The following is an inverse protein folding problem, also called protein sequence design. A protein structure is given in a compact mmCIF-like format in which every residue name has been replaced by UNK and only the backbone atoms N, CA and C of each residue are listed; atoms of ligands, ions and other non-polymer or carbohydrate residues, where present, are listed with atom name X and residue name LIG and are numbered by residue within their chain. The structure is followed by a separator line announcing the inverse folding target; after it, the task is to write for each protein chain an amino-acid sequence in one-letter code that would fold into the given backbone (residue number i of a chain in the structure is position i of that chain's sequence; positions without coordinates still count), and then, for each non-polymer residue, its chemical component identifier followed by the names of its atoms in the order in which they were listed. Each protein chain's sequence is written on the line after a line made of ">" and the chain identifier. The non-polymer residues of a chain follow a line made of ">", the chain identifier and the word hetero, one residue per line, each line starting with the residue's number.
data_IF_343399786380
#
_entry.id   IF_343399786380
#
_cell.length_a   1.000
_cell.length_b   1.000
_cell.length_c   1.000
_cell.angle_alpha   90.00
_cell.angle_beta   90.00
_cell.angle_gamma   90.00
#
_symmetry.space_group_name_H-M   'P 1'
#
loop_
_entity.id
_entity.type
_entity.pdbx_description
1 polymer ?
#
# COMPACT_ATOMS: atom_id res chain seq x y z
N UNK A 1 38.02 -80.05 -8.50
CA UNK A 1 38.31 -79.44 -9.82
C UNK A 1 37.43 -78.11 -10.12
N UNK A 2 38.02 -76.99 -10.78
CA UNK A 2 37.83 -75.97 -11.15
C UNK A 2 36.29 -74.91 -10.37
N UNK A 3 36.92 -73.49 -10.03
CA UNK A 3 36.79 -72.60 -9.74
C UNK A 3 35.77 -71.91 -10.97
N UNK A 4 35.16 -70.93 -10.39
CA UNK A 4 34.94 -70.22 -11.60
C UNK A 4 34.75 -68.66 -10.86
N UNK A 5 35.34 -67.46 -11.49
CA UNK A 5 35.65 -66.02 -11.87
C UNK A 5 34.54 -65.62 -10.73
N UNK A 6 35.00 -64.29 -10.13
CA UNK A 6 35.41 -62.93 -8.82
C UNK A 6 34.22 -61.97 -10.01
N UNK A 7 33.31 -61.78 -9.81
CA UNK A 7 32.72 -60.79 -10.59
C UNK A 7 32.56 -59.39 -9.46
N UNK A 8 33.83 -58.11 -9.59
CA UNK A 8 33.23 -56.78 -9.53
C UNK A 8 32.36 -56.17 -9.63
N UNK A 9 31.81 -55.98 -8.32
CA UNK A 9 30.36 -55.17 -8.81
C UNK A 9 30.64 -53.31 -8.31
N UNK A 10 30.40 -52.87 -9.26
CA UNK A 10 30.71 -51.38 -9.45
C UNK A 10 29.80 -50.73 -8.54
N UNK A 11 30.67 -49.56 -7.86
CA UNK A 11 30.30 -48.87 -6.59
C UNK A 11 29.39 -47.60 -7.76
N UNK A 12 28.11 -47.18 -7.77
CA UNK A 12 27.69 -46.28 -8.24
C UNK A 12 27.32 -45.32 -7.26
N UNK A 13 28.18 -44.47 -6.96
CA UNK A 13 27.84 -42.94 -6.47
C UNK A 13 26.81 -42.53 -6.74
N UNK A 14 25.70 -42.29 -5.57
CA UNK A 14 24.87 -41.28 -5.24
C UNK A 14 25.07 -40.08 -5.24
N UNK A 15 24.94 -39.27 -6.73
CA UNK A 15 25.04 -37.77 -6.26
C UNK A 15 23.84 -37.52 -5.76
N UNK A 16 24.29 -36.66 -4.73
CA UNK A 16 23.19 -35.65 -3.81
C UNK A 16 22.94 -34.42 -4.86
N UNK A 17 21.68 -34.29 -5.41
CA UNK A 17 21.41 -33.68 -6.04
C UNK A 17 21.51 -31.63 -5.03
N UNK A 18 22.33 -31.32 -5.41
CA UNK A 18 22.12 -30.18 -4.17
C UNK A 18 20.73 -29.37 -4.08
N UNK A 19 20.42 -28.85 -2.79
CA UNK A 19 19.07 -28.39 -2.43
C UNK A 19 19.75 -26.29 -2.83
N UNK A 20 19.58 -26.29 -3.71
CA UNK A 20 19.43 -24.78 -4.20
C UNK A 20 19.11 -23.75 -3.16
N UNK A 21 19.94 -23.60 -2.25
CA UNK A 21 19.70 -22.22 -1.52
C UNK A 21 19.27 -20.98 -1.72
N UNK A 22 18.18 -21.40 -2.03
CA UNK A 22 17.10 -19.53 -1.89
C UNK A 22 16.02 -19.11 -0.90
N UNK A 23 16.59 -19.05 0.12
CA UNK A 23 15.56 -18.17 1.26
C UNK A 23 15.86 -16.85 2.24
N UNK A 24 17.49 -16.59 1.99
CA UNK A 24 17.72 -15.28 2.64
C UNK A 24 17.73 -14.08 1.63
N UNK A 25 17.32 -14.04 0.44
CA UNK A 25 16.85 -12.58 -0.27
C UNK A 25 15.23 -12.81 -0.42
N UNK A 26 14.53 -13.83 -0.41
CA UNK A 26 13.48 -13.51 -0.68
C UNK A 26 12.33 -13.23 1.00
N UNK A 27 13.53 -13.60 1.94
CA UNK A 27 12.70 -13.33 3.01
C UNK A 27 13.12 -11.84 3.97
N UNK A 28 13.97 -11.38 3.05
CA UNK A 28 14.49 -9.74 3.21
C UNK A 28 13.53 -8.79 2.35
N UNK A 29 12.95 -9.27 1.10
CA UNK A 29 12.14 -9.13 0.20
C UNK A 29 10.57 -8.70 0.94
N UNK A 30 10.36 -9.68 1.47
CA UNK A 30 9.30 -10.14 1.94
C UNK A 30 8.60 -9.01 3.76
N UNK A 31 10.00 -9.13 4.19
CA UNK A 31 9.68 -8.20 5.63
C UNK A 31 9.67 -6.95 4.50
N UNK A 32 10.58 -6.38 4.08
CA UNK A 32 10.46 -4.81 3.12
C UNK A 32 9.11 -4.71 2.73
N UNK A 33 8.65 -5.43 2.04
CA UNK A 33 7.05 -5.34 1.31
C UNK A 33 6.25 -5.12 2.48
N UNK A 34 6.50 -5.65 3.73
CA UNK A 34 5.16 -5.87 4.74
C UNK A 34 5.60 -4.43 5.58
N UNK A 35 7.19 -3.98 5.70
CA UNK A 35 6.70 -2.84 6.18
C UNK A 35 6.05 -1.20 5.65
N UNK A 36 6.55 -1.47 3.72
CA UNK A 36 5.87 -0.67 3.43
C UNK A 36 4.38 -0.88 2.81
N UNK A 37 4.01 -1.68 3.08
CA UNK A 37 2.13 -1.83 3.25
C UNK A 37 1.38 -1.51 4.52
N UNK A 38 2.57 -1.40 5.46
CA UNK A 38 2.15 -1.11 7.07
C UNK A 38 2.35 -0.02 6.86
N UNK A 39 3.39 1.45 5.97
CA UNK A 39 3.60 2.74 6.04
C UNK A 39 2.48 2.99 5.31
N UNK A 40 2.08 2.44 4.01
CA UNK A 40 0.97 2.89 3.07
C UNK A 40 -0.38 2.67 4.22
N UNK A 41 -0.50 1.80 5.07
CA UNK A 41 -1.76 1.55 5.83
C UNK A 41 -2.09 2.79 6.85
N UNK A 42 -0.84 2.99 7.23
CA UNK A 42 -1.09 4.13 8.04
C UNK A 42 -1.69 5.63 7.96
N UNK A 43 -1.34 6.13 6.16
CA UNK A 43 -1.50 7.06 5.40
C UNK A 43 -3.15 6.75 5.14
N UNK A 44 -3.77 5.33 4.91
CA UNK A 44 -4.99 5.31 4.37
C UNK A 44 -5.89 5.74 5.71
N UNK A 45 -5.37 5.62 7.54
CA UNK A 45 -5.87 5.80 8.50
C UNK A 45 -5.28 6.72 8.99
N UNK A 46 -4.72 7.96 8.37
CA UNK A 46 -4.66 9.44 8.22
C UNK A 46 -5.23 10.07 7.48
N UNK A 47 -5.60 9.46 6.33
CA UNK A 47 -6.83 10.12 5.14
C UNK A 47 -7.68 9.94 5.90
N UNK A 48 -8.75 8.51 6.17
CA UNK A 48 -9.80 8.86 6.76
C UNK A 48 -10.07 9.24 8.63
N UNK A 49 -8.80 9.55 8.99
CA UNK A 49 -9.01 10.48 10.37
C UNK A 49 -8.96 12.26 10.29
N UNK A 50 -8.28 12.39 9.00
CA UNK A 50 -8.27 13.77 8.39
C UNK A 50 -9.68 14.58 7.20
N UNK A 51 -10.42 13.26 6.77
CA UNK A 51 -11.31 13.81 6.36
C UNK A 51 -12.43 13.68 7.06
N UNK A 52 -12.32 12.79 8.55
CA UNK A 52 -13.81 12.91 9.72
C UNK A 52 -13.45 14.14 10.47
N UNK A 53 -12.50 14.55 10.17
CA UNK A 53 -11.94 15.68 11.11
C UNK A 53 -12.05 16.76 10.53
N UNK A 54 -11.93 17.25 9.61
CA UNK A 54 -11.98 18.24 8.15
C UNK A 54 -13.23 18.17 7.81
N UNK A 55 -14.28 17.23 7.78
CA UNK A 55 -15.61 17.13 7.54
C UNK A 55 -16.59 17.74 8.60
N UNK A 56 -16.26 17.66 9.76
CA UNK A 56 -16.88 18.24 11.23
C UNK A 56 -16.15 19.29 11.29
N UNK A 57 -15.44 20.18 11.30
CA UNK A 57 -14.76 21.18 11.10
C UNK A 57 -15.24 22.21 10.24
N UNK A 58 -15.67 21.93 9.05
CA UNK A 58 -16.04 23.04 8.03
C UNK A 58 -16.70 23.99 8.30
N UNK A 59 -16.48 25.31 8.15
CA UNK A 59 -17.68 26.44 8.18
C UNK A 59 -17.54 27.05 6.99
N UNK A 60 -18.46 28.03 6.75
CA UNK A 60 -18.50 28.96 6.00
C UNK A 60 -19.81 28.50 4.32
N UNK A 61 -19.32 29.30 3.25
CA UNK A 61 -20.27 29.35 1.89
C UNK A 61 -20.56 27.26 1.62
N UNK A 62 -19.16 27.26 1.94
CA UNK A 62 -19.26 25.71 0.78
C UNK A 62 -19.51 24.66 1.88
N UNK A 63 -19.30 24.88 2.96
CA UNK A 63 -19.26 23.60 4.43
C UNK A 63 -20.33 21.98 3.47
N UNK A 64 -21.83 22.42 3.02
CA UNK A 64 -22.32 21.42 2.48
C UNK A 64 -21.79 20.66 1.54
N UNK A 65 -20.96 21.22 0.85
CA UNK A 65 -20.87 20.63 -0.79
C UNK A 65 -19.12 19.76 -0.51
N UNK A 66 -18.16 20.53 0.59
CA UNK A 66 -17.29 19.93 0.91
C UNK A 66 -17.16 18.75 2.17
N UNK A 67 -18.46 19.04 2.95
CA UNK A 67 -18.60 18.00 3.97
C UNK A 67 -19.14 16.92 3.27
N UNK A 68 -19.78 17.16 2.12
CA UNK A 68 -20.22 15.71 1.53
C UNK A 68 -19.18 15.58 0.54
N UNK A 69 -18.27 16.26 -0.14
CA UNK A 69 -17.07 15.91 -0.74
C UNK A 69 -16.49 14.77 -0.01
N UNK A 70 -15.77 15.54 1.23
CA UNK A 70 -15.05 14.70 2.61
C UNK A 70 -15.56 13.40 3.19
N UNK A 71 -16.70 13.44 3.66
CA UNK A 71 -17.31 12.08 3.61
C UNK A 71 -17.17 11.18 2.53
N UNK A 72 -17.85 11.35 1.60
CA UNK A 72 -17.67 10.60 0.54
C UNK A 72 -16.05 9.62 0.33
N UNK A 73 -15.20 10.24 0.28
CA UNK A 73 -13.65 9.84 0.25
C UNK A 73 -13.45 8.95 1.36
N UNK A 74 -14.25 8.95 2.61
CA UNK A 74 -13.68 8.15 3.83
C UNK A 74 -14.12 6.54 3.44
N UNK A 75 -15.44 6.69 2.64
CA UNK A 75 -15.95 4.53 2.21
C UNK A 75 -14.13 4.57 1.28
N UNK A 76 -13.93 5.09 0.63
CA UNK A 76 -12.78 4.53 -0.57
C UNK A 76 -11.97 4.09 0.24
N UNK A 77 -11.38 5.27 1.38
CA UNK A 77 -9.96 5.14 2.27
C UNK A 77 -10.09 4.29 2.99
N UNK A 78 -11.34 3.56 3.61
CA UNK A 78 -11.63 2.26 4.48
C UNK A 78 -11.09 1.27 4.07
N UNK A 79 -11.90 0.90 2.27
CA UNK A 79 -11.66 -0.12 1.25
C UNK A 79 -9.96 -0.12 0.69
N UNK A 80 -9.44 1.14 0.63
CA UNK A 80 -7.89 0.95 0.45
C UNK A 80 -6.89 0.13 1.66
N UNK A 81 -7.49 1.21 2.99
CA UNK A 81 -7.38 0.36 4.26
C UNK A 81 -7.26 -1.04 4.60
N UNK A 82 -8.26 -1.39 4.10
CA UNK A 82 -9.02 -3.11 4.69
C UNK A 82 -7.93 -4.06 3.40
N UNK A 83 -7.93 -3.31 2.42
CA UNK A 83 -7.08 -4.08 1.45
C UNK A 83 -5.71 -4.45 1.49
N UNK A 84 -5.09 -3.05 2.01
CA UNK A 84 -3.41 -3.11 2.68
C UNK A 84 -3.10 -4.18 4.42
N UNK A 85 -4.37 -3.56 4.65
CA UNK A 85 -4.09 -4.57 6.06
C UNK A 85 -4.48 -6.34 5.86
N UNK A 86 -5.64 -6.76 4.78
CA UNK A 86 -5.14 -8.08 4.72
C UNK A 86 -4.18 -8.39 3.82
N UNK A 87 -3.47 -7.81 3.17
CA UNK A 87 -2.22 -8.15 2.71
C UNK A 87 -1.30 -7.90 3.26
N UNK A 88 -1.06 -7.52 4.47
CA UNK A 88 0.17 -7.55 5.27
C UNK A 88 0.15 -8.69 6.20
N UNK A 89 -1.59 -9.13 6.65
CA UNK A 89 -2.09 -10.20 7.19
C UNK A 89 -1.37 -11.39 6.65
N UNK A 90 -2.09 -11.50 5.21
CA UNK A 90 -1.77 -12.55 4.25
C UNK A 90 0.22 -12.95 4.23
N UNK A 91 0.53 -11.63 4.07
CA UNK A 91 2.20 -12.29 3.95
C UNK A 91 2.90 -12.81 5.24
N UNK A 92 2.36 -12.40 6.44
CA UNK A 92 2.46 -13.43 7.79
C UNK A 92 2.96 -11.90 8.38
N UNK A 93 2.51 -10.69 7.96
CA UNK A 93 3.05 -9.59 9.08
C UNK A 93 2.08 -8.97 10.42
N UNK A 94 2.04 -8.48 10.58
CA UNK A 94 1.10 -7.28 11.70
C UNK A 94 0.49 -6.03 11.21
N UNK A 95 -0.90 -5.78 11.00
CA UNK A 95 -1.09 -4.50 10.28
C UNK A 95 -1.05 -3.50 10.84
N UNK A 96 -0.32 -2.47 11.40
CA UNK A 96 -0.43 -1.15 11.64
C UNK A 96 -1.88 -0.72 12.50
N UNK A 97 -2.15 -0.13 13.15
CA UNK A 97 -2.98 0.52 14.20
C UNK A 97 -2.43 1.88 14.34
N UNK A 98 -1.83 2.36 14.06
CA UNK A 98 -1.15 3.64 14.20
C UNK A 98 -1.33 4.69 12.49
N UNK A 99 -2.05 5.18 12.45
CA UNK A 99 -2.23 6.67 11.64
C UNK A 99 -1.03 7.21 11.23
N UNK A 100 -0.70 7.78 10.38
CA UNK A 100 -0.02 9.21 10.19
C UNK A 100 -0.64 9.90 11.19
N UNK A 101 0.03 11.39 11.14
CA UNK A 101 -0.33 12.55 11.99
C UNK A 101 -1.16 13.26 11.03
N UNK A 102 -2.56 13.53 11.81
CA UNK A 102 -3.46 14.27 10.67
C UNK A 102 -3.02 16.26 11.18
N UNK A 103 -2.87 16.52 9.42
CA UNK A 103 -2.14 18.05 9.66
C UNK A 103 -2.82 18.65 10.29
N UNK A 104 -2.62 20.16 10.77
CA UNK A 104 -3.50 20.78 11.24
C UNK A 104 -4.22 21.99 9.59
N UNK A 105 -5.45 21.92 10.01
CA UNK A 105 -6.39 22.98 9.49
C UNK A 105 -7.19 23.58 10.11
N UNK A 106 -7.40 25.43 9.68
CA UNK A 106 -8.52 25.67 10.22
C UNK A 106 -9.58 26.54 9.33
N UNK A 107 -9.02 26.57 8.18
CA UNK A 107 -9.97 26.85 6.59
C UNK A 107 -9.76 26.19 5.53
N UNK A 108 -11.30 25.77 5.73
CA UNK A 108 -11.59 24.86 4.04
C UNK A 108 -10.59 25.03 3.02
N UNK A 109 -9.56 26.15 2.96
CA UNK A 109 -8.95 26.08 1.26
C UNK A 109 -8.19 24.98 2.19
N UNK A 110 -7.10 25.50 3.58
CA UNK A 110 -6.17 24.63 3.77
C UNK A 110 -6.36 23.04 4.24
N UNK A 111 -7.84 22.78 4.60
CA UNK A 111 -8.75 21.60 4.37
C UNK A 111 -8.22 20.97 2.96
N UNK A 112 -8.59 21.47 2.26
CA UNK A 112 -8.05 21.09 0.58
C UNK A 112 -7.02 20.95 0.57
N UNK A 113 -6.20 22.02 0.81
CA UNK A 113 -4.71 21.82 0.50
C UNK A 113 -3.73 20.35 1.18
N UNK A 114 -3.86 20.70 2.35
CA UNK A 114 -3.49 19.00 3.45
C UNK A 114 -4.05 18.10 2.13
N UNK A 115 -5.93 18.03 2.05
CA UNK A 115 -6.03 16.62 1.69
C UNK A 115 -5.37 16.58 0.20
N UNK A 116 -5.07 17.52 -0.62
CA UNK A 116 -4.22 17.13 -1.96
C UNK A 116 -2.90 17.00 -1.73
N UNK A 117 -2.32 17.41 -0.71
CA UNK A 117 -1.09 17.01 -0.32
C UNK A 117 -1.01 15.15 0.28
N UNK A 118 -1.95 15.13 0.66
CA UNK A 118 -1.96 13.53 1.14
C UNK A 118 -2.43 12.58 0.26
N UNK A 119 -3.55 13.03 -0.31
CA UNK A 119 -3.51 12.15 -2.18
C UNK A 119 -2.23 11.80 -2.55
N UNK A 120 -1.44 13.54 -2.64
CA UNK A 120 0.02 13.44 -3.72
C UNK A 120 0.89 12.34 -3.03
N UNK A 121 0.33 12.05 -1.67
CA UNK A 121 1.60 11.48 -0.94
C UNK A 121 1.51 9.79 -1.07
N UNK A 122 0.04 9.94 -1.34
CA UNK A 122 -0.58 8.11 -1.25
C UNK A 122 -0.04 7.91 -2.67
N UNK A 123 0.08 8.63 -4.02
CA UNK A 123 -0.22 8.12 -5.28
C UNK A 123 1.67 7.88 -5.62
N UNK A 124 2.51 8.31 -4.67
CA UNK A 124 3.75 8.02 -4.72
C UNK A 124 4.19 7.35 -3.93
N UNK A 125 3.93 6.52 -2.81
CA UNK A 125 4.08 5.56 -2.01
C UNK A 125 3.07 4.51 -2.51
N UNK A 126 1.83 3.74 -3.11
CA UNK A 126 1.86 3.13 -4.18
C UNK A 126 2.56 2.98 -5.33
N UNK A 127 2.96 4.04 -5.79
CA UNK A 127 4.05 3.64 -6.90
C UNK A 127 5.54 2.99 -6.64
N UNK A 128 5.79 3.39 -5.35
CA UNK A 128 6.51 2.62 -4.90
C UNK A 128 6.68 1.30 -4.40
N UNK A 129 5.24 1.07 -3.78
CA UNK A 129 4.62 -0.48 -3.77
C UNK A 129 4.46 -0.91 -4.91
N UNK A 130 3.83 -0.84 -6.10
CA UNK A 130 3.87 -0.97 -7.38
C UNK A 130 5.31 -1.88 -7.77
N UNK A 131 6.19 -0.98 -7.66
CA UNK A 131 7.37 -1.82 -8.23
C UNK A 131 8.32 -2.56 -7.33
N UNK A 132 7.86 -2.45 -6.03
CA UNK A 132 8.72 -3.53 -4.51
C UNK A 132 7.76 -5.16 -5.10
N UNK A 133 6.26 -4.90 -5.35
CA UNK A 133 5.63 -5.92 -5.62
C UNK A 133 5.95 -6.86 -6.78
N UNK A 134 6.25 -6.09 -7.67
CA UNK A 134 6.62 -6.56 -8.79
C UNK A 134 8.12 -7.65 -8.70
N UNK A 135 9.06 -6.72 -8.21
CA UNK A 135 10.14 -6.99 -8.11
C UNK A 135 10.04 -8.66 -7.06
N UNK A 136 9.32 -8.33 -5.88
CA UNK A 136 8.55 -9.66 -5.06
C UNK A 136 8.13 -10.83 -5.80
N UNK A 137 7.54 -10.54 -7.47
CA UNK A 137 6.62 -11.58 -7.97
C UNK A 137 5.50 -11.77 -7.88
N UNK A 138 4.83 -10.51 -6.87
CA UNK A 138 3.54 -10.95 -6.83
C UNK A 138 2.57 -10.15 -7.61
N UNK A 139 2.42 -10.14 -9.05
CA UNK A 139 1.69 -9.19 -9.62
C UNK A 139 0.27 -9.09 -9.54
N UNK A 140 -0.41 -10.08 -8.56
CA UNK A 140 -1.85 -9.75 -8.14
C UNK A 140 -1.36 -8.08 -7.50
N UNK A 141 -0.51 -8.11 -6.67
CA UNK A 141 -0.68 -6.81 -5.69
C UNK A 141 -0.35 -5.93 -6.40
N UNK A 142 0.90 -6.20 -7.41
CA UNK A 142 0.91 -5.16 -8.00
C UNK A 142 -0.61 -4.49 -9.18
N UNK A 143 -1.25 -5.09 -9.75
CA UNK A 143 -2.71 -4.98 -10.36
C UNK A 143 -3.34 -4.10 -9.69
N UNK A 144 -3.58 -4.62 -8.11
CA UNK A 144 -4.27 -4.16 -7.16
C UNK A 144 -3.96 -2.88 -6.93
N UNK A 145 -2.62 -2.76 -6.56
CA UNK A 145 -1.91 -0.99 -6.05
C UNK A 145 -1.87 -0.52 -7.43
N UNK A 146 -1.59 -0.66 -8.51
CA UNK A 146 -2.17 0.13 -9.82
C UNK A 146 -3.39 0.53 -9.67
N UNK A 147 -4.59 0.22 -9.40
CA UNK A 147 -5.78 -0.19 -9.51
C UNK A 147 -6.20 1.53 -8.23
N UNK A 148 -5.74 1.40 -7.15
CA UNK A 148 -5.56 2.19 -6.24
C UNK A 148 -5.14 3.45 -6.51
N UNK A 149 -3.72 3.53 -7.03
CA UNK A 149 -2.83 4.82 -7.76
C UNK A 149 -3.68 5.40 -8.82
N UNK A 150 -4.67 4.86 -9.47
CA UNK A 150 -5.94 5.35 -10.34
C UNK A 150 -7.24 6.04 -9.49
N UNK A 151 -7.22 5.00 -8.54
CA UNK A 151 -7.88 5.70 -8.12
C UNK A 151 -7.46 7.42 -6.82
N UNK A 152 -6.60 7.04 -6.33
CA UNK A 152 -5.91 8.28 -5.51
C UNK A 152 -5.66 9.69 -6.56
N UNK A 153 -5.44 8.97 -7.93
CA UNK A 153 -5.12 9.82 -8.97
C UNK A 153 -5.98 10.98 -9.19
N UNK A 154 -7.39 9.99 -9.33
CA UNK A 154 -9.15 10.64 -9.59
C UNK A 154 -9.08 11.74 -7.96
N UNK A 155 -9.12 11.62 -7.10
CA UNK A 155 -9.68 11.90 -5.85
C UNK A 155 -8.22 13.62 -5.87
N UNK A 156 -7.14 13.46 -6.10
CA UNK A 156 -6.30 14.29 -6.40
C UNK A 156 -6.43 15.27 -7.62
N UNK A 157 -6.74 15.11 -8.77
CA UNK A 157 -7.47 15.86 -9.43
C UNK A 157 -8.59 16.75 -9.69
N UNK A 158 -9.85 15.80 -8.35
CA UNK A 158 -11.21 16.33 -8.14
C UNK A 158 -10.50 17.37 -7.47
N UNK A 159 -9.72 17.21 -5.86
CA UNK A 159 -9.04 18.00 -5.63
C UNK A 159 -8.75 19.84 -5.86
N UNK A 160 -7.54 19.10 -7.17
CA UNK A 160 -6.57 20.25 -8.20
C UNK A 160 -7.92 21.60 -8.71
N UNK A 161 -9.43 20.55 -9.19
CA UNK A 161 -10.30 21.63 -9.76
C UNK A 161 -11.38 22.19 -8.59
N UNK A 162 -11.26 22.07 -7.76
CA UNK A 162 -12.03 22.64 -6.79
C UNK A 162 -11.00 23.90 -5.92
N UNK A 163 -9.84 23.54 -5.75
CA UNK A 163 -8.72 24.58 -5.61
C UNK A 163 -8.11 25.48 -6.69
N UNK A 164 -8.34 25.29 -7.82
CA UNK A 164 -8.14 26.29 -8.78
C UNK A 164 -9.27 27.19 -9.16
N UNK A 165 -10.55 26.64 -9.05
CA UNK A 165 -11.86 27.32 -8.69
C UNK A 165 -12.23 28.15 -7.41
N UNK A 166 -11.18 27.89 -6.51
CA UNK A 166 -11.48 28.84 -5.30
C UNK A 166 -11.00 29.84 -5.43
N UNK A 167 -12.53 30.84 -4.68
CA UNK A 167 -12.52 32.49 -4.84
C UNK A 167 -12.61 32.19 -3.21
N UNK A 168 -10.99 33.45 -3.21
CA UNK A 168 -10.88 33.96 -1.80
C UNK A 168 -11.64 35.19 -0.78
N UNK A 169 -12.30 35.55 -1.89
CA UNK A 169 -13.12 36.55 -1.45
C UNK A 169 -14.43 36.65 -0.17
#
# INVERSE_FOLDING_TARGET
>A
MTMPARTQQGDQGKTKAGRGDKPASSAVDRQALIEGLNHDLAGEYQAILMYTHYSAKLTGPYRRELRALFQAEIADEQGHAQFLADKVAALGGEPTTQPRPVPPADQPREMLQQALAAEGQAIADYNGRVRQAESFGDLGLKADLESQVADETRHKEELERIIAGWDDR
#
